data_IF_656487651923
#
_entry.id   IF_656487651923
#
_cell.length_a   1.000
_cell.length_b   1.000
_cell.length_c   1.000
_cell.angle_alpha   90.00
_cell.angle_beta   90.00
_cell.angle_gamma   90.00
#
_symmetry.space_group_name_H-M   'P 1'
#
loop_
_entity.id
_entity.type
_entity.pdbx_description
1 polymer ?
#
# COMPACT_ATOMS: atom_id res chain seq x y z
N UNK A 1 25.30 -11.30 9.18
CA UNK A 1 24.41 -11.37 7.87
C UNK A 1 24.13 -9.52 7.68
N UNK A 2 25.19 -9.07 6.77
CA UNK A 2 25.11 -7.47 7.01
C UNK A 2 23.81 -7.39 5.93
N UNK A 3 22.95 -6.76 6.78
CA UNK A 3 21.42 -6.41 6.06
C UNK A 3 22.41 -5.26 5.20
N UNK A 4 22.19 -5.26 4.10
CA UNK A 4 22.20 -4.34 2.88
C UNK A 4 21.09 -3.17 2.69
N UNK A 5 21.08 -1.88 3.98
CA UNK A 5 19.99 -1.28 4.01
C UNK A 5 19.15 -1.13 2.68
N UNK A 6 20.28 -0.93 1.74
CA UNK A 6 20.09 -0.17 0.42
C UNK A 6 19.12 -0.86 -0.27
N UNK A 7 19.63 -2.33 -0.03
CA UNK A 7 18.39 -3.47 -0.89
C UNK A 7 17.19 -3.53 -0.08
N UNK A 8 17.32 -3.78 1.40
CA UNK A 8 16.14 -3.23 1.67
C UNK A 8 14.74 -2.50 1.62
N UNK A 9 15.31 -0.96 1.46
CA UNK A 9 14.75 -0.04 1.06
C UNK A 9 14.11 0.28 -0.19
N UNK A 10 15.10 -0.09 -1.29
CA UNK A 10 14.91 -0.08 -2.51
C UNK A 10 14.62 -1.08 -3.22
N UNK A 11 15.12 -2.70 -2.73
CA UNK A 11 14.67 -3.80 -3.45
C UNK A 11 15.87 -3.89 -4.14
N UNK A 12 15.77 -5.54 -4.02
CA UNK A 12 17.08 -5.83 -5.04
C UNK A 12 17.54 -5.54 -6.60
N UNK A 13 15.65 -5.92 -6.83
CA UNK A 13 15.71 -5.74 -8.19
C UNK A 13 14.60 -3.97 -9.14
N UNK A 14 15.51 -3.50 -9.18
CA UNK A 14 15.32 -2.27 -9.75
C UNK A 14 13.82 -2.00 -10.63
N UNK A 15 14.26 -3.06 -12.10
CA UNK A 15 12.79 -3.05 -12.93
C UNK A 15 11.73 -3.25 -11.77
N UNK A 16 11.68 -4.34 -10.75
CA UNK A 16 10.56 -4.65 -10.25
C UNK A 16 9.91 -3.22 -9.28
N UNK A 17 10.90 -2.81 -8.88
CA UNK A 17 10.71 -1.78 -7.53
C UNK A 17 9.88 -0.60 -8.66
N UNK A 18 10.38 -0.41 -10.11
CA UNK A 18 9.77 0.97 -11.21
C UNK A 18 8.44 -0.06 -11.17
N UNK A 19 8.08 -0.85 -11.55
CA UNK A 19 6.95 -1.63 -12.07
C UNK A 19 5.91 -1.50 -10.82
N UNK A 20 6.57 -2.02 -9.58
CA UNK A 20 5.01 -0.98 -8.42
C UNK A 20 5.12 0.35 -8.28
N UNK A 21 5.84 1.05 -8.47
CA UNK A 21 5.75 2.34 -8.35
C UNK A 21 4.79 2.60 -9.75
N UNK A 22 4.40 1.65 -10.73
CA UNK A 22 3.85 2.48 -12.11
C UNK A 22 2.45 1.76 -11.32
N UNK A 23 2.44 0.68 -11.15
CA UNK A 23 1.45 -0.22 -10.26
C UNK A 23 0.44 0.92 -9.27
N UNK A 24 1.15 1.78 -8.28
CA UNK A 24 0.91 2.55 -7.54
C UNK A 24 0.33 3.54 -8.21
N UNK A 25 0.47 4.43 -9.08
CA UNK A 25 -0.18 5.08 -9.96
C UNK A 25 -0.90 4.58 -10.38
N UNK A 26 -1.29 3.77 -11.30
CA UNK A 26 -2.32 3.19 -11.82
C UNK A 26 -3.32 2.89 -10.90
N UNK A 27 -3.19 2.64 -9.89
CA UNK A 27 -4.21 2.34 -8.57
C UNK A 27 -4.85 3.69 -8.37
N UNK A 28 -4.27 4.52 -8.11
CA UNK A 28 -4.30 5.98 -7.65
C UNK A 28 -5.26 6.78 -8.79
N UNK A 29 -4.53 6.61 -9.66
CA UNK A 29 -5.71 6.61 -10.94
C UNK A 29 -7.36 6.20 -11.07
N UNK A 30 -6.87 4.96 -10.82
CA UNK A 30 -8.30 4.38 -10.36
C UNK A 30 -9.32 4.73 -9.65
N UNK A 31 -8.53 4.63 -8.63
CA UNK A 31 -9.07 5.43 -7.03
C UNK A 31 -9.64 6.25 -7.60
N UNK A 32 -9.41 7.54 -7.90
CA UNK A 32 -9.53 8.59 -8.70
C UNK A 32 -10.79 9.01 -9.45
N UNK A 33 -10.88 8.11 -10.66
CA UNK A 33 -11.77 7.54 -11.43
C UNK A 33 -13.18 6.53 -10.60
N UNK A 34 -13.21 5.95 -9.63
CA UNK A 34 -13.91 5.10 -9.07
C UNK A 34 -14.32 6.46 -8.11
N UNK A 35 -13.69 7.12 -7.27
CA UNK A 35 -14.23 8.39 -6.35
C UNK A 35 -15.22 9.60 -7.27
N UNK A 36 -15.15 9.18 -8.55
CA UNK A 36 -15.90 10.62 -9.42
C UNK A 36 -16.88 9.82 -9.53
N UNK A 37 -17.35 8.84 -9.41
CA UNK A 37 -18.62 7.75 -9.48
C UNK A 37 -19.36 7.80 -8.78
N UNK A 38 -20.96 8.40 -9.38
CA UNK A 38 -21.52 8.68 -7.94
C UNK A 38 -22.39 6.83 -7.55
N UNK A 39 -21.36 6.33 -6.99
CA UNK A 39 -21.50 5.43 -6.31
C UNK A 39 -22.24 5.30 -4.92
N UNK A 40 -22.93 5.01 -4.18
CA UNK A 40 -23.40 4.73 -2.98
C UNK A 40 -22.64 4.14 -2.41
N UNK A 41 -21.50 3.38 -2.76
CA UNK A 41 -20.66 2.53 -2.40
C UNK A 41 -19.38 2.81 -1.28
N UNK A 42 -19.76 4.24 -0.67
CA UNK A 42 -18.58 4.70 0.68
C UNK A 42 -18.09 4.19 1.52
N UNK A 43 -19.01 3.24 1.92
CA UNK A 43 -18.82 2.09 3.26
C UNK A 43 -18.16 1.02 2.37
N UNK A 44 -18.41 0.59 1.02
CA UNK A 44 -17.61 -0.60 0.42
C UNK A 44 -16.18 -0.67 -0.19
N UNK A 45 -16.21 0.66 -0.73
CA UNK A 45 -14.70 0.44 -1.48
C UNK A 45 -13.59 1.43 -0.93
N UNK A 46 -14.46 1.97 0.44
CA UNK A 46 -12.95 2.42 1.79
C UNK A 46 -12.24 1.22 2.18
N UNK A 47 -12.89 0.21 3.06
CA UNK A 47 -12.16 -0.70 3.04
C UNK A 47 -11.07 -1.75 2.11
N UNK A 48 -11.83 -1.70 1.12
CA UNK A 48 -11.28 -2.56 -0.36
C UNK A 48 -9.99 -2.13 -0.67
N UNK A 49 -10.25 -0.51 -0.39
CA UNK A 49 -8.45 -0.05 -0.86
C UNK A 49 -7.35 -0.33 -0.02
N UNK A 50 -7.47 -0.59 1.46
CA UNK A 50 -6.89 -0.85 2.22
C UNK A 50 -6.05 -1.62 2.16
N UNK A 51 -7.42 -3.14 2.15
CA UNK A 51 -7.11 -4.90 1.61
C UNK A 51 -6.01 -4.63 0.04
N UNK A 52 -6.61 -3.89 -0.47
CA UNK A 52 -5.90 -4.27 -2.14
C UNK A 52 -4.82 -3.83 -1.93
N UNK A 53 -4.16 -2.36 -1.26
CA UNK A 53 -3.21 -1.71 -1.12
C UNK A 53 -2.28 -2.81 -0.23
N UNK A 54 -2.36 -3.19 0.90
CA UNK A 54 -1.66 -4.15 1.58
C UNK A 54 -1.60 -5.26 0.68
N UNK A 55 -2.31 -6.24 -0.23
CA UNK A 55 -2.10 -7.23 -0.47
C UNK A 55 -1.05 -7.28 -1.21
N UNK A 56 -0.73 -5.79 -2.15
CA UNK A 56 0.13 -5.59 -3.35
C UNK A 56 1.33 -5.42 -2.47
N UNK A 57 1.49 -4.78 -1.63
CA UNK A 57 2.29 -4.44 -1.38
C UNK A 57 3.39 -5.64 -0.33
N UNK A 58 2.27 -6.52 0.36
CA UNK A 58 3.13 -7.64 0.45
C UNK A 58 3.37 -8.57 -0.28
N UNK A 59 3.01 -8.44 -1.44
CA UNK A 59 2.98 -9.37 -2.73
C UNK A 59 5.00 -8.88 -3.73
N UNK A 60 4.57 -7.76 -3.77
CA UNK A 60 6.15 -7.07 -4.30
C UNK A 60 6.91 -7.18 -3.04
N UNK A 61 6.72 -6.96 -1.86
CA UNK A 61 7.70 -7.97 -0.86
C UNK A 61 8.63 -8.98 -0.73
N UNK A 62 6.99 -9.78 -1.03
CA UNK A 62 7.79 -11.09 -1.31
C UNK A 62 8.55 -11.26 -2.33
N UNK A 63 8.16 -10.52 -3.80
CA UNK A 63 9.09 -10.47 -5.24
C UNK A 63 10.29 -9.90 -4.82
N UNK A 64 10.80 -9.52 -3.54
CA UNK A 64 12.30 -8.88 -3.15
C UNK A 64 12.10 -7.43 -3.80
N UNK A 65 10.93 -6.71 -3.62
CA UNK A 65 10.90 -5.44 -3.98
C UNK A 65 11.09 -4.91 -2.69
N UNK A 66 11.42 -3.48 -2.14
CA UNK A 66 11.75 -2.78 -1.11
C UNK A 66 10.81 -2.26 -0.57
N UNK A 67 11.07 -1.57 0.73
CA UNK A 67 10.61 -0.84 2.06
C UNK A 67 9.63 0.00 1.28
N UNK A 68 10.40 1.04 0.37
CA UNK A 68 9.45 1.96 0.07
C UNK A 68 8.75 1.87 -1.35
N UNK A 69 8.71 0.76 -2.05
CA UNK A 69 7.88 0.30 -2.56
C UNK A 69 6.72 -0.44 -1.94
N UNK A 70 6.49 -0.86 -0.91
CA UNK A 70 5.30 -0.97 -0.32
C UNK A 70 4.66 -0.35 0.52
N UNK A 71 5.12 0.61 0.64
CA UNK A 71 4.93 2.03 1.50
C UNK A 71 4.45 2.75 0.30
N UNK A 72 4.88 2.77 -0.55
CA UNK A 72 4.26 3.41 -2.02
C UNK A 72 2.98 2.77 -2.55
N UNK A 73 3.10 1.73 -2.64
CA UNK A 73 1.88 1.16 -2.71
C UNK A 73 0.94 1.04 -1.69
N UNK A 74 0.61 1.43 -0.50
CA UNK A 74 -0.15 1.11 0.55
C UNK A 74 -0.60 2.74 0.88
N UNK A 75 -0.26 3.85 0.42
CA UNK A 75 0.05 5.35 0.16
C UNK A 75 -1.11 5.32 -0.64
N UNK A 76 -0.66 4.61 -1.97
CA UNK A 76 -1.05 5.65 -3.33
C UNK A 76 -3.05 5.38 -3.32
N UNK A 77 -3.86 4.74 -2.99
CA UNK A 77 -4.83 4.45 -2.84
C UNK A 77 -5.88 5.66 -1.56
N UNK A 78 -4.85 5.68 -0.64
CA UNK A 78 -5.12 6.26 0.41
C UNK A 78 -5.14 7.62 0.18
N UNK A 79 -3.98 8.20 -0.44
CA UNK A 79 -3.36 9.69 -0.58
C UNK A 79 -4.57 9.79 -1.78
N UNK A 80 -4.62 9.06 -2.82
CA UNK A 80 -5.76 9.43 -3.72
C UNK A 80 -7.52 9.52 -3.21
N UNK A 81 -7.72 9.05 -2.51
CA UNK A 81 -8.75 9.04 -1.33
C UNK A 81 -9.05 10.33 -0.87
N UNK A 82 -7.89 10.40 -0.49
CA UNK A 82 -7.68 11.75 0.75
C UNK A 82 -7.84 13.22 0.00
N UNK A 83 -7.12 13.34 -1.27
CA UNK A 83 -6.83 14.43 -2.26
C UNK A 83 -8.20 14.59 -2.78
N UNK A 84 -9.45 13.40 -2.94
CA UNK A 84 -10.16 13.68 -3.56
C UNK A 84 -11.37 14.50 -2.30
N UNK A 85 -11.21 14.04 -1.59
CA UNK A 85 -12.19 14.45 -0.24
C UNK A 85 -11.65 15.79 -0.44
N UNK A 86 -10.53 16.14 0.10
CA UNK A 86 -10.10 17.69 0.62
C UNK A 86 -10.22 18.47 -0.94
N UNK A 87 -10.76 18.22 -2.52
CA UNK A 87 -10.82 18.86 -3.15
C UNK A 87 -11.88 18.43 -3.22
N UNK A 88 -13.19 17.90 -2.91
CA UNK A 88 -14.66 18.24 -2.77
C UNK A 88 -14.48 18.98 -1.76
N UNK A 89 -14.37 19.27 -0.41
CA UNK A 89 -15.04 20.21 -0.03
C UNK A 89 -13.79 21.46 -0.06
N UNK A 90 -13.43 21.47 -1.15
CA UNK A 90 -12.30 22.60 -0.75
C UNK A 90 -13.51 23.65 -1.44
N UNK A 91 -13.23 25.37 -0.50
CA UNK A 91 -13.81 26.28 0.20
C UNK A 91 -14.96 25.72 0.67
N UNK A 92 -15.50 24.75 1.05
CA UNK A 92 -16.87 24.43 1.84
C UNK A 92 -16.23 23.84 3.30
N UNK A 93 -17.26 23.76 4.10
CA UNK A 93 -17.01 23.24 5.58
C UNK A 93 -17.40 22.37 5.23
N UNK A 94 -16.07 21.22 5.45
CA UNK A 94 -16.01 19.57 5.79
C UNK A 94 -16.58 18.79 6.82
N UNK A 95 -17.29 18.38 7.34
CA UNK A 95 -17.59 17.69 8.44
C UNK A 95 -16.20 17.10 8.93
N UNK A 96 -16.07 16.79 10.09
CA UNK A 96 -15.44 16.04 11.11
C UNK A 96 -15.22 14.39 10.90
N UNK A 97 -13.78 13.73 10.25
CA UNK A 97 -13.66 12.59 10.13
C UNK A 97 -14.63 11.66 11.44
N UNK A 98 -15.42 10.94 10.80
CA UNK A 98 -15.64 9.78 11.82
C UNK A 98 -13.87 8.62 11.86
N UNK A 99 -14.29 7.91 12.64
CA UNK A 99 -13.03 7.22 13.10
C UNK A 99 -13.02 6.08 11.55
N UNK A 100 -11.59 5.77 11.28
CA UNK A 100 -11.91 5.38 9.76
C UNK A 100 -12.28 5.95 8.69
N UNK A 101 -13.34 6.91 8.64
CA UNK A 101 -13.07 7.52 7.51
C UNK A 101 -12.26 8.69 6.42
N UNK A 102 -12.18 8.24 5.32
CA UNK A 102 -11.79 8.86 4.12
C UNK A 102 -12.19 10.32 4.42
N UNK A 103 -13.33 10.78 4.42
CA UNK A 103 -14.12 11.70 4.70
C UNK A 103 -14.24 12.43 5.79
N UNK A 104 -13.56 14.08 6.12
CA UNK A 104 -14.09 15.06 6.65
C UNK A 104 -12.56 15.14 7.47
N UNK A 105 -12.50 16.32 8.10
CA UNK A 105 -11.11 17.05 8.70
C UNK A 105 -10.96 15.90 9.90
N UNK A 106 -9.15 16.23 9.43
CA UNK A 106 -8.32 15.33 10.43
C UNK A 106 -8.16 13.54 9.82
N UNK A 107 -8.78 13.29 8.69
CA UNK A 107 -8.48 11.72 7.93
C UNK A 107 -6.91 11.76 7.67
N UNK A 108 -6.41 13.11 7.34
CA UNK A 108 -5.35 13.09 6.92
C UNK A 108 -4.10 12.74 7.78
N UNK A 109 -4.51 12.81 8.83
CA UNK A 109 -3.31 12.78 10.38
C UNK A 109 -3.72 11.35 10.70
N UNK A 110 -5.34 10.67 10.75
CA UNK A 110 -5.14 9.34 10.84
C UNK A 110 -4.55 8.66 9.71
N UNK A 111 -4.72 8.64 8.53
CA UNK A 111 -4.53 7.58 7.25
C UNK A 111 -2.95 7.54 7.06
N UNK A 112 -2.45 8.82 6.99
CA UNK A 112 -1.06 8.79 6.16
C UNK A 112 -0.71 7.91 7.23
N UNK A 113 -0.24 8.30 8.54
CA UNK A 113 0.53 7.50 9.56
C UNK A 113 -0.05 5.90 9.55
N UNK A 114 -0.96 5.10 9.15
CA UNK A 114 -1.33 4.05 9.48
C UNK A 114 -1.31 3.67 8.27
N UNK A 115 -1.17 3.81 7.37
CA UNK A 115 -0.77 3.65 5.89
C UNK A 115 0.49 3.12 5.54
N UNK A 116 1.38 4.56 6.32
CA UNK A 116 2.87 3.70 6.60
C UNK A 116 3.08 2.76 7.34
N UNK A 117 2.43 2.59 8.48
CA UNK A 117 2.51 1.75 9.35
C UNK A 117 2.24 -0.01 8.48
N UNK A 118 0.86 0.15 8.24
CA UNK A 118 0.41 -0.77 7.17
C UNK A 118 1.41 -1.33 5.86
N UNK A 119 1.81 -0.41 5.85
CA UNK A 119 3.24 -0.77 4.31
C UNK A 119 4.46 -1.81 4.91
N UNK A 120 4.98 -0.85 5.99
CA UNK A 120 6.26 -1.44 7.63
C UNK A 120 5.36 -2.90 7.38
N UNK A 121 4.20 -3.26 7.89
CA UNK A 121 3.62 -4.45 8.05
C UNK A 121 3.75 -5.19 7.21
N UNK A 122 3.17 -5.07 5.99
CA UNK A 122 2.59 -5.56 4.84
C UNK A 122 4.55 -5.93 4.11
N UNK A 123 5.28 -5.36 3.99
CA UNK A 123 6.63 -5.49 3.85
C UNK A 123 7.40 -6.95 4.66
N UNK A 124 6.84 -6.70 6.00
CA UNK A 124 7.43 -7.59 6.70
C UNK A 124 6.59 -8.91 6.73
N UNK A 125 5.56 -9.26 5.88
CA UNK A 125 4.76 -10.50 5.74
C UNK A 125 5.08 -10.78 4.30
N UNK A 126 5.28 -9.54 3.60
CA UNK A 126 6.27 -10.28 2.09
C UNK A 126 7.55 -11.14 2.55
N UNK A 127 8.43 -10.23 3.27
CA UNK A 127 9.63 -11.07 3.50
C UNK A 127 9.43 -12.38 4.27
N UNK A 128 8.97 -12.05 5.01
CA UNK A 128 8.51 -13.52 6.27
C UNK A 128 8.37 -14.91 5.17
N UNK A 129 7.09 -14.71 4.44
CA UNK A 129 6.80 -15.60 3.36
C UNK A 129 7.58 -15.86 2.42
N UNK A 130 8.42 -15.02 1.85
CA UNK A 130 9.30 -15.65 1.25
C UNK A 130 10.62 -16.27 2.18
N UNK A 131 10.92 -15.75 2.81
CA UNK A 131 11.97 -16.65 3.75
C UNK A 131 11.01 -18.43 4.02
N UNK A 132 9.95 -18.30 4.50
CA UNK A 132 9.78 -19.62 4.66
C UNK A 132 9.28 -20.64 3.71
N UNK A 133 9.01 -19.89 2.56
CA UNK A 133 9.43 -20.63 1.38
C UNK A 133 10.66 -21.16 0.42
N UNK A 134 11.84 -20.00 1.49
CA UNK A 134 13.35 -20.85 0.84
C UNK A 134 13.40 -21.73 1.75
N UNK A 135 12.59 -21.80 2.91
CA UNK A 135 13.55 -22.88 4.02
C UNK A 135 12.39 -24.25 3.51
N UNK A 136 11.76 -24.18 2.89
CA UNK A 136 10.98 -25.55 3.06
C UNK A 136 11.18 -26.10 1.87
N UNK A 137 11.40 -25.42 0.52
CA UNK A 137 12.08 -25.74 -0.59
C UNK A 137 13.86 -26.33 -0.12
N UNK A 138 14.53 -25.43 0.77
CA UNK A 138 15.97 -26.54 0.73
C UNK A 138 15.67 -27.44 1.88
N UNK A 139 14.97 -27.70 2.30
CA UNK A 139 14.81 -29.07 3.17
C UNK A 139 14.00 -29.72 2.04
N UNK A 140 14.00 -29.61 1.28
CA UNK A 140 13.20 -30.51 -0.27
C UNK A 140 13.96 -31.21 -1.13
N UNK A 141 15.23 -30.54 -1.08
CA UNK A 141 16.06 -31.11 -2.04
C UNK A 141 17.18 -32.29 -1.48
N UNK A 142 17.29 -33.70 -2.08
CA UNK A 142 17.94 -34.58 -1.64
C UNK A 142 19.31 -34.15 -1.96
N UNK A 143 20.43 -34.00 -0.56
CA UNK A 143 21.92 -33.94 -0.79
C UNK A 143 21.97 -35.43 -2.22
N UNK A 144 22.37 -34.97 -3.54
CA UNK A 144 22.85 -35.68 -4.44
C UNK A 144 24.50 -35.78 -3.88
#
# INVERSE_FOLDING_TARGET
MEIDLRTALVGSDRKRSLEGVLVAAGVSALVLVISLLPLTAGAIVEPGLVIIGFGLASWWAYDNSGLAVSMTLMLAPVVARLTYYWWLYLDQPSPVALPLSFGGVGAWEMWVPLALLLGVIAFGAGVILRWGHRFVARKSRPVA
#
